data_IF_441113212729
#
_entry.id   IF_441113212729
#
_cell.length_a   1.000
_cell.length_b   1.000
_cell.length_c   1.000
_cell.angle_alpha   90.00
_cell.angle_beta   90.00
_cell.angle_gamma   90.00
#
_symmetry.space_group_name_H-M   'P 1'
#
loop_
_entity.id
_entity.type
_entity.pdbx_description
1 polymer ?
#
# COMPACT_ATOMS: atom_id res chain seq x y z
N UNK A 1 -14.17 12.56 -14.64
CA UNK A 1 -14.64 11.20 -14.44
C UNK A 1 -15.95 10.74 -14.84
N UNK A 2 -16.93 11.47 -15.05
CA UNK A 2 -18.08 10.87 -16.17
C UNK A 2 -17.48 10.56 -17.66
N UNK A 3 -16.76 10.76 -17.82
CA UNK A 3 -16.48 10.76 -19.78
C UNK A 3 -15.19 9.60 -19.34
N UNK A 4 -14.49 9.12 -18.46
CA UNK A 4 -13.45 8.20 -18.32
C UNK A 4 -14.68 7.03 -18.13
N UNK A 5 -15.15 7.15 -17.29
CA UNK A 5 -16.01 5.93 -16.50
C UNK A 5 -16.55 4.67 -17.69
N UNK A 6 -17.15 5.33 -18.40
CA UNK A 6 -17.63 4.45 -19.93
C UNK A 6 -16.49 4.18 -20.82
N UNK A 7 -15.34 4.59 -21.07
CA UNK A 7 -14.34 4.32 -21.98
C UNK A 7 -13.54 3.20 -21.42
N UNK A 8 -13.58 3.02 -19.77
CA UNK A 8 -12.83 2.04 -18.94
C UNK A 8 -13.25 0.93 -18.91
N UNK A 9 -14.64 0.81 -19.02
CA UNK A 9 -15.28 -0.16 -18.53
C UNK A 9 -15.07 -0.89 -20.37
N UNK A 10 -15.41 -0.50 -21.84
CA UNK A 10 -15.43 -0.82 -22.77
C UNK A 10 -13.66 -1.43 -23.04
N UNK A 11 -13.18 -0.48 -22.77
CA UNK A 11 -11.73 -1.26 -23.18
C UNK A 11 -10.98 -1.63 -22.05
N UNK A 12 -11.31 -2.43 -20.82
CA UNK A 12 -11.32 -3.13 -19.95
C UNK A 12 -10.06 -2.86 -19.45
N UNK A 13 -9.81 -1.45 -19.16
CA UNK A 13 -8.15 -0.98 -18.76
C UNK A 13 -8.51 -0.35 -17.14
N UNK A 14 -7.58 -0.54 -16.47
CA UNK A 14 -7.64 -0.44 -15.22
C UNK A 14 -6.68 0.83 -14.78
N UNK A 15 -7.72 1.69 -14.42
CA UNK A 15 -6.95 2.75 -14.05
C UNK A 15 -6.73 3.28 -12.46
N UNK A 16 -5.35 3.22 -12.24
CA UNK A 16 -5.15 4.00 -10.91
C UNK A 16 -4.62 5.42 -10.31
N UNK A 17 -5.42 5.63 -9.18
CA UNK A 17 -4.92 7.36 -9.12
C UNK A 17 -4.12 7.33 -7.96
N UNK A 18 -3.55 7.96 -8.09
CA UNK A 18 -2.62 8.51 -6.31
C UNK A 18 -2.96 9.67 -6.01
N UNK A 19 -3.69 9.69 -4.64
CA UNK A 19 -3.42 11.02 -4.15
C UNK A 19 -3.27 11.42 -2.74
N UNK A 20 -2.88 12.47 -2.51
CA UNK A 20 -1.98 13.00 -1.49
C UNK A 20 -3.16 12.71 -0.40
N UNK A 21 -2.65 13.19 0.97
CA UNK A 21 -3.88 13.35 2.31
C UNK A 21 -3.43 15.35 2.16
N UNK A 22 -4.66 15.36 2.53
CA UNK A 22 -4.49 17.29 2.81
C UNK A 22 -5.66 17.58 4.20
N UNK A 23 -4.88 18.29 5.00
CA UNK A 23 -6.12 18.38 6.33
C UNK A 23 -6.81 19.78 5.55
N UNK A 24 -8.40 19.86 6.01
CA UNK A 24 -9.15 21.07 5.51
C UNK A 24 -9.57 21.42 6.88
N UNK A 25 -9.02 23.36 6.63
CA UNK A 25 -9.03 23.63 7.77
C UNK A 25 -10.51 24.09 7.99
N UNK A 26 -10.93 24.19 9.28
CA UNK A 26 -12.12 24.77 9.68
C UNK A 26 -13.36 23.40 10.04
N UNK A 27 -12.90 22.03 10.27
CA UNK A 27 -13.83 21.19 10.63
C UNK A 27 -12.97 20.55 11.98
N UNK A 28 -14.79 20.92 12.45
CA UNK A 28 -14.56 20.88 14.34
C UNK A 28 -15.07 19.54 15.49
N UNK A 29 -15.48 18.85 13.85
CA UNK A 29 -15.92 17.72 14.41
C UNK A 29 -15.85 16.22 12.68
N UNK A 30 -14.96 15.47 13.41
CA UNK A 30 -15.14 14.39 12.38
C UNK A 30 -13.67 14.09 11.86
N UNK A 31 -13.20 13.18 11.19
CA UNK A 31 -11.99 13.18 10.52
C UNK A 31 -11.40 14.57 9.16
N UNK A 32 -10.62 15.12 9.84
CA UNK A 32 -9.87 16.38 9.16
C UNK A 32 -9.28 15.59 7.57
N UNK A 33 -9.09 14.92 7.76
CA UNK A 33 -8.44 14.01 6.47
C UNK A 33 -9.07 14.22 5.00
N UNK A 34 -9.05 14.68 4.28
CA UNK A 34 -9.44 14.83 2.90
C UNK A 34 -8.45 14.94 2.13
N UNK A 35 -8.95 14.11 0.79
CA UNK A 35 -8.20 13.67 -0.95
C UNK A 35 -8.17 15.08 -1.33
N UNK A 36 -7.28 15.47 -1.90
CA UNK A 36 -7.29 16.46 -3.36
C UNK A 36 -8.53 15.84 -4.14
N UNK A 37 -9.10 16.92 -5.52
CA UNK A 37 -9.66 16.45 -6.23
C UNK A 37 -11.83 16.48 -6.11
N UNK A 38 -11.77 17.34 -4.99
CA UNK A 38 -13.52 17.44 -4.18
C UNK A 38 -13.79 15.83 -4.15
N UNK A 39 -15.21 15.59 -4.50
CA UNK A 39 -15.67 13.99 -3.80
C UNK A 39 -15.99 12.94 -5.30
N UNK A 40 -16.02 13.73 -6.76
CA UNK A 40 -16.16 13.19 -7.52
C UNK A 40 -15.43 11.54 -7.81
N UNK A 41 -14.57 11.79 -7.62
CA UNK A 41 -13.22 10.57 -7.39
C UNK A 41 -13.54 9.37 -6.24
N UNK A 42 -14.06 9.55 -5.15
CA UNK A 42 -14.76 9.43 -4.11
C UNK A 42 -15.86 7.87 -4.51
N UNK A 43 -16.53 8.71 -5.83
CA UNK A 43 -17.84 8.30 -5.88
C UNK A 43 -17.87 7.08 -6.96
N UNK A 44 -16.68 7.78 -8.03
CA UNK A 44 -16.29 6.70 -9.16
C UNK A 44 -15.34 5.53 -8.75
N UNK A 45 -14.56 5.48 -7.83
CA UNK A 45 -13.81 4.50 -7.56
C UNK A 45 -14.69 3.67 -6.99
N UNK A 46 -14.29 2.30 -7.34
CA UNK A 46 -14.65 0.70 -7.19
C UNK A 46 -13.73 0.32 -5.87
N UNK A 47 -12.50 0.83 -5.77
CA UNK A 47 -11.56 0.24 -4.34
C UNK A 47 -10.96 1.60 -4.31
N UNK A 48 -11.01 1.90 -2.88
CA UNK A 48 -10.11 2.86 -2.62
C UNK A 48 -9.12 2.43 -1.59
N UNK A 49 -7.65 2.70 -1.44
CA UNK A 49 -6.62 2.24 -0.40
C UNK A 49 -6.31 2.93 0.38
N UNK A 50 -6.43 3.47 1.67
CA UNK A 50 -5.52 3.93 2.45
C UNK A 50 -4.37 3.33 2.74
N UNK A 51 -3.06 3.94 2.75
CA UNK A 51 -1.66 3.43 2.84
C UNK A 51 -1.42 4.57 3.69
N UNK A 52 -0.83 3.69 4.91
CA UNK A 52 -0.04 4.37 6.00
C UNK A 52 0.77 3.60 6.85
N UNK A 53 2.50 4.42 6.59
CA UNK A 53 3.52 3.77 7.32
C UNK A 53 2.79 3.44 8.79
N UNK A 54 3.42 2.25 9.50
CA UNK A 54 2.93 2.13 10.51
C UNK A 54 4.31 2.35 11.40
N UNK A 55 5.27 1.94 10.85
CA UNK A 55 6.40 1.79 11.97
C UNK A 55 7.82 1.27 11.03
N UNK A 56 8.94 1.26 11.59
CA UNK A 56 10.24 0.66 10.69
C UNK A 56 10.70 -0.78 11.27
N UNK A 57 11.03 -1.35 10.42
CA UNK A 57 11.31 -2.86 9.92
C UNK A 57 12.57 -2.60 10.67
N UNK A 58 13.30 -2.28 12.17
CA UNK A 58 14.64 -2.70 12.08
C UNK A 58 15.33 -4.02 12.59
N UNK A 59 16.64 -4.66 12.23
CA UNK A 59 17.67 -5.38 12.39
C UNK A 59 18.78 -4.56 13.05
N UNK A 60 19.17 -5.14 14.66
CA UNK A 60 19.71 -4.31 14.86
C UNK A 60 19.78 -3.25 15.02
N UNK A 61 20.86 -2.35 14.23
CA UNK A 61 20.95 -0.71 14.49
C UNK A 61 20.63 -0.36 13.29
N UNK A 62 20.44 -1.38 12.29
CA UNK A 62 20.42 -0.91 10.66
C UNK A 62 18.54 -0.79 10.51
N UNK A 63 18.29 0.13 9.83
CA UNK A 63 16.93 0.18 9.63
C UNK A 63 16.56 -0.59 8.17
N UNK A 64 16.26 -1.72 8.21
CA UNK A 64 15.98 -2.73 6.96
C UNK A 64 14.42 -2.32 6.11
N UNK A 65 13.53 -1.59 6.76
CA UNK A 65 12.70 -1.38 5.94
C UNK A 65 11.08 -0.31 6.72
N UNK A 66 10.46 -0.53 5.84
CA UNK A 66 9.16 0.63 6.52
C UNK A 66 8.16 -0.57 6.42
N UNK A 67 7.34 -0.81 7.59
CA UNK A 67 5.87 -1.47 7.55
C UNK A 67 4.98 -0.83 7.33
N UNK A 68 4.20 -1.26 6.29
CA UNK A 68 3.29 -0.37 5.59
C UNK A 68 1.85 -1.43 5.87
N UNK A 69 0.74 -0.63 6.15
CA UNK A 69 -0.78 -1.15 6.96
C UNK A 69 -1.18 -0.69 5.10
N UNK A 70 -2.30 -1.14 4.74
CA UNK A 70 -3.38 -1.34 3.22
C UNK A 70 -4.76 -1.14 4.37
N UNK A 71 -5.49 -0.18 4.26
CA UNK A 71 -6.39 -0.22 4.83
C UNK A 71 -7.69 -0.30 3.05
N UNK A 72 -8.36 -1.32 3.21
CA UNK A 72 -9.43 -0.91 2.66
C UNK A 72 -11.07 -0.06 2.64
N UNK A 73 -10.77 1.49 2.67
CA UNK A 73 -12.22 2.39 3.14
C UNK A 73 -12.61 2.26 2.37
N UNK A 74 -12.65 1.56 0.74
CA UNK A 74 -13.97 1.61 -0.02
C UNK A 74 -13.73 0.21 -1.07
N UNK A 75 -15.00 -0.62 -1.20
CA UNK A 75 -14.68 -1.77 -1.69
C UNK A 75 -16.48 -2.11 -2.36
N UNK A 76 -16.58 -2.04 -3.44
CA UNK A 76 -17.68 -2.16 -4.50
C UNK A 76 -17.79 -3.88 -4.83
N UNK A 77 -16.63 -4.17 -4.61
CA UNK A 77 -16.68 -5.74 -5.88
C UNK A 77 -16.36 -6.88 -4.34
N UNK A 78 -16.14 -6.44 -3.14
CA UNK A 78 -16.30 -7.43 -2.01
C UNK A 78 -16.30 -6.77 -0.87
N UNK A 79 -16.55 -7.22 0.28
CA UNK A 79 -16.67 -6.79 1.65
C UNK A 79 -15.41 -6.09 1.97
N UNK A 80 -15.75 -4.60 2.66
CA UNK A 80 -15.17 -3.49 2.58
C UNK A 80 -14.34 -3.64 4.00
N UNK A 81 -13.67 -2.57 4.88
CA UNK A 81 -12.96 -2.79 5.95
C UNK A 81 -11.63 -3.31 6.17
N UNK A 82 -11.38 -4.55 5.36
CA UNK A 82 -10.45 -5.39 5.46
C UNK A 82 -8.94 -4.82 5.62
N UNK A 83 -8.18 -4.87 6.75
CA UNK A 83 -7.06 -4.23 6.87
C UNK A 83 -5.62 -5.37 6.45
N UNK A 84 -4.78 -5.25 5.74
CA UNK A 84 -3.76 -5.91 5.09
C UNK A 84 -2.50 -5.51 5.57
N UNK A 85 -2.03 -6.04 6.00
CA UNK A 85 -0.43 -5.41 6.38
C UNK A 85 0.57 -5.94 5.19
N UNK A 86 1.80 -5.30 4.21
CA UNK A 86 2.29 -5.39 3.50
C UNK A 86 3.87 -5.51 4.38
N UNK A 87 4.41 -6.24 4.50
CA UNK A 87 5.82 -6.62 4.55
C UNK A 87 6.45 -6.05 3.57
N UNK A 88 7.78 -5.02 3.97
CA UNK A 88 8.77 -4.61 3.25
C UNK A 88 9.01 -5.52 2.04
N UNK A 89 9.81 -5.15 1.04
CA UNK A 89 9.60 -6.04 -0.31
C UNK A 89 11.15 -5.77 0.08
N UNK A 90 12.28 -5.54 0.51
CA UNK A 90 13.53 -5.18 0.70
C UNK A 90 13.99 -6.17 1.88
N UNK A 91 12.87 -6.72 2.73
CA UNK A 91 13.39 -7.92 3.70
C UNK A 91 13.55 -9.19 3.15
N UNK A 92 12.92 -9.42 1.66
CA UNK A 92 13.18 -10.41 0.90
C UNK A 92 14.23 -10.56 0.53
N UNK A 93 14.80 -9.43 -0.06
CA UNK A 93 16.19 -9.89 -0.79
C UNK A 93 17.25 -9.99 0.44
N UNK A 94 17.59 -8.88 1.57
CA UNK A 94 18.49 -9.68 2.49
C UNK A 94 18.04 -10.59 3.55
N UNK A 95 16.48 -11.20 3.26
CA UNK A 95 16.81 -12.86 3.79
C UNK A 95 17.59 -13.52 2.34
N UNK A 96 17.19 -13.52 1.16
CA UNK A 96 17.27 -14.57 0.37
C UNK A 96 18.68 -14.38 0.22
N UNK A 97 20.15 -13.40 0.67
CA UNK A 97 21.17 -12.84 0.43
C UNK A 97 21.79 -13.93 1.61
N UNK A 98 21.37 -13.55 2.87
CA UNK A 98 21.59 -14.54 4.12
C UNK A 98 21.49 -16.23 3.58
N UNK A 99 20.47 -16.51 2.86
CA UNK A 99 20.22 -18.27 2.25
C UNK A 99 21.81 -18.36 1.35
N UNK A 100 21.47 -17.51 0.53
CA UNK A 100 22.67 -17.60 -0.40
C UNK A 100 23.91 -17.68 0.08
N UNK A 101 24.14 -17.23 1.40
CA UNK A 101 25.70 -17.18 2.20
C UNK A 101 25.73 -18.20 3.25
N UNK A 102 24.95 -19.35 2.80
CA UNK A 102 25.51 -20.31 3.18
C UNK A 102 26.59 -21.09 2.84
N UNK A 103 27.68 -21.25 2.73
CA UNK A 103 28.91 -22.30 2.46
C UNK A 103 28.27 -23.70 2.06
N UNK A 104 28.69 -23.93 1.38
CA UNK A 104 28.60 -25.40 0.93
C UNK A 104 29.23 -26.09 1.28
N UNK A 105 29.22 -26.76 2.51
CA UNK A 105 29.58 -28.32 3.54
C UNK A 105 31.00 -27.97 3.02
N UNK A 106 32.27 -28.12 3.50
CA UNK A 106 33.62 -28.72 4.38
C UNK A 106 32.82 -30.20 4.40
N UNK A 107 33.08 -30.71 3.19
CA UNK A 107 33.09 -32.37 3.08
C UNK A 107 34.16 -32.22 1.97
N UNK A 108 35.58 -32.28 2.45
CA UNK A 108 36.86 -33.19 1.50
C UNK A 108 38.17 -32.20 2.79
N UNK A 109 38.62 -33.20 2.52
CA UNK A 109 39.78 -33.11 3.14
C UNK A 109 39.57 -33.59 5.41
N UNK A 110 39.55 -35.17 5.29
CA UNK A 110 40.42 -35.68 5.96
C UNK A 110 39.59 -37.32 6.28
#
# INVERSE_FOLDING_TARGET
MRKLAGNLKQSNTLLIFINQIRMKIGVMFGNPETTTGGNALKFYASVRLDIRRIGAVKEGDNVVGSETRVKVVKNKIAAPFKTGRIPDPLRRRHQLLRRAGRPRREREAD
#
